data_IF_126258516477
#
_entry.id   IF_126258516477
#
_cell.length_a   1.000
_cell.length_b   1.000
_cell.length_c   1.000
_cell.angle_alpha   90.00
_cell.angle_beta   90.00
_cell.angle_gamma   90.00
#
_symmetry.space_group_name_H-M   'P 1'
#
loop_
_entity.id
_entity.type
_entity.pdbx_description
1 polymer ?
#
# COMPACT_ATOMS: atom_id res chain seq x y z
N UNK A 1 -7.33 14.50 -29.03
CA UNK A 1 -8.47 14.88 -29.22
C UNK A 1 -9.88 15.10 -28.77
N UNK A 2 -9.88 14.00 -27.67
CA UNK A 2 -11.13 13.95 -27.60
C UNK A 2 -11.17 15.14 -26.40
N UNK A 3 -10.44 15.03 -25.35
CA UNK A 3 -10.49 15.99 -24.05
C UNK A 3 -10.51 17.20 -24.91
N UNK A 4 -10.55 17.62 -25.99
CA UNK A 4 -10.56 18.86 -26.60
C UNK A 4 -11.58 19.45 -26.86
N UNK A 5 -12.33 18.13 -27.24
CA UNK A 5 -13.84 18.27 -27.60
C UNK A 5 -15.17 18.63 -26.66
N UNK A 6 -14.65 17.45 -25.20
CA UNK A 6 -15.16 17.76 -24.06
C UNK A 6 -15.21 18.96 -23.70
N UNK A 7 -14.16 20.10 -23.64
CA UNK A 7 -14.11 21.08 -23.04
C UNK A 7 -15.24 22.08 -23.58
N UNK A 8 -14.98 21.94 -25.00
CA UNK A 8 -15.52 22.88 -25.87
C UNK A 8 -17.23 23.29 -25.00
N UNK A 9 -17.79 21.92 -24.38
CA UNK A 9 -18.64 22.16 -24.13
C UNK A 9 -18.77 22.61 -22.41
N UNK A 10 -18.15 23.13 -22.10
CA UNK A 10 -18.17 23.47 -20.47
C UNK A 10 -18.82 22.89 -19.24
N UNK A 11 -18.51 21.29 -19.55
CA UNK A 11 -19.08 20.76 -18.61
C UNK A 11 -19.16 20.82 -17.21
N UNK A 12 -19.98 20.31 -16.40
CA UNK A 12 -19.84 20.61 -15.10
C UNK A 12 -19.00 19.32 -14.76
N UNK A 13 -19.20 18.68 -14.81
CA UNK A 13 -18.26 17.15 -14.64
C UNK A 13 -17.98 16.43 -15.82
N UNK A 14 -16.85 16.03 -15.63
CA UNK A 14 -16.18 15.26 -16.60
C UNK A 14 -15.85 13.71 -16.13
N UNK A 15 -16.13 12.61 -16.96
CA UNK A 15 -15.63 11.32 -16.43
C UNK A 15 -14.27 10.86 -17.04
N UNK A 16 -13.56 9.99 -16.30
CA UNK A 16 -12.27 9.49 -17.26
C UNK A 16 -12.11 8.23 -16.58
N UNK A 17 -12.39 7.62 -17.46
CA UNK A 17 -12.17 5.70 -17.18
C UNK A 17 -11.30 5.00 -18.17
N UNK A 18 -9.87 4.48 -17.09
CA UNK A 18 -9.20 4.42 -17.71
C UNK A 18 -8.14 5.39 -18.65
N UNK A 19 -7.89 6.34 -18.29
CA UNK A 19 -7.35 7.17 -19.40
C UNK A 19 -6.14 7.25 -19.89
N UNK A 20 -5.27 6.62 -19.37
CA UNK A 20 -3.79 6.75 -19.54
C UNK A 20 -3.44 4.84 -19.43
N UNK A 21 -4.50 4.03 -19.71
CA UNK A 21 -3.85 2.58 -20.02
C UNK A 21 -3.58 2.07 -21.04
N UNK A 22 -3.43 3.13 -21.98
CA UNK A 22 -2.87 2.52 -23.60
C UNK A 22 -2.11 3.49 -23.34
N UNK A 23 -1.17 4.41 -22.90
CA UNK A 23 -0.25 5.24 -22.82
C UNK A 23 0.89 5.15 -22.11
N UNK A 24 2.29 5.07 -23.10
CA UNK A 24 3.37 5.20 -22.52
C UNK A 24 4.01 6.00 -21.51
N UNK A 25 5.09 5.57 -20.58
CA UNK A 25 5.05 6.27 -19.40
C UNK A 25 5.20 7.87 -19.41
N UNK A 26 6.23 7.93 -20.40
CA UNK A 26 6.53 9.38 -21.04
C UNK A 26 5.80 10.21 -21.50
N UNK A 27 4.57 9.93 -21.90
CA UNK A 27 2.93 10.81 -22.62
C UNK A 27 2.23 11.00 -21.78
N UNK A 28 2.54 10.05 -20.66
CA UNK A 28 1.46 9.69 -19.72
C UNK A 28 1.22 10.52 -18.42
N UNK A 29 3.11 11.06 -18.31
CA UNK A 29 2.86 12.14 -17.18
C UNK A 29 2.82 13.69 -18.21
N UNK A 30 2.87 13.97 -19.16
CA UNK A 30 2.57 14.91 -19.90
C UNK A 30 0.88 14.97 -19.95
N UNK A 31 -0.02 14.14 -20.44
CA UNK A 31 -0.92 14.20 -20.07
C UNK A 31 -1.80 14.46 -18.86
N UNK A 32 -1.64 13.61 -17.78
CA UNK A 32 -1.70 14.38 -16.25
C UNK A 32 -1.36 15.52 -16.14
N UNK A 33 -0.51 16.05 -16.67
CA UNK A 33 -0.48 17.70 -15.92
C UNK A 33 -0.99 18.59 -16.83
N UNK A 34 -1.90 18.07 -17.82
CA UNK A 34 -2.75 18.32 -18.72
C UNK A 34 -3.91 18.85 -17.58
N UNK A 35 -4.59 17.49 -17.95
CA UNK A 35 -5.69 17.14 -17.11
C UNK A 35 -5.70 17.94 -15.99
N UNK A 36 -4.82 17.92 -14.89
CA UNK A 36 -4.83 18.54 -13.91
C UNK A 36 -5.11 20.31 -14.27
N UNK A 37 -4.37 20.86 -15.19
CA UNK A 37 -4.51 22.56 -15.62
C UNK A 37 -5.68 22.41 -16.34
N UNK A 38 -6.40 21.97 -16.88
CA UNK A 38 -8.16 21.47 -17.57
C UNK A 38 -8.92 21.90 -16.12
N UNK A 39 -8.85 21.06 -15.37
CA UNK A 39 -9.36 20.52 -13.95
C UNK A 39 -9.53 22.35 -13.25
N UNK A 40 -8.59 22.78 -13.03
CA UNK A 40 -7.95 24.05 -12.57
C UNK A 40 -8.86 25.25 -13.37
N UNK A 41 -8.62 25.16 -14.73
CA UNK A 41 -8.70 26.02 -15.34
C UNK A 41 -10.53 26.52 -15.82
N UNK A 42 -10.84 24.99 -15.53
CA UNK A 42 -12.60 24.97 -15.78
C UNK A 42 -13.52 25.26 -14.70
N UNK A 43 -12.94 24.90 -13.38
CA UNK A 43 -13.50 24.55 -12.49
C UNK A 43 -14.71 23.26 -11.76
N UNK A 44 -14.07 22.34 -12.85
CA UNK A 44 -15.29 21.49 -13.59
C UNK A 44 -15.17 20.32 -12.29
N UNK A 45 -15.80 19.11 -11.72
CA UNK A 45 -15.61 18.11 -10.96
C UNK A 45 -15.30 17.02 -11.88
N UNK A 46 -13.94 16.61 -11.81
CA UNK A 46 -13.74 14.94 -12.37
C UNK A 46 -14.26 14.05 -11.34
N UNK A 47 -14.63 12.64 -12.44
CA UNK A 47 -14.56 11.53 -11.54
C UNK A 47 -13.53 10.81 -12.73
N UNK A 48 -12.49 10.33 -11.82
CA UNK A 48 -11.50 9.77 -12.61
C UNK A 48 -11.19 8.09 -12.20
N UNK A 49 -11.25 7.48 -12.77
CA UNK A 49 -11.74 5.76 -12.55
C UNK A 49 -10.43 5.24 -13.35
N UNK A 50 -9.32 4.78 -12.05
CA UNK A 50 -8.14 4.46 -12.06
C UNK A 50 -7.44 2.78 -11.51
N UNK A 51 -6.98 2.36 -11.84
CA UNK A 51 -6.63 1.17 -10.81
C UNK A 51 -4.96 1.04 -10.83
N UNK A 52 -4.59 2.47 -10.76
CA UNK A 52 -2.66 2.77 -10.58
C UNK A 52 -3.33 3.68 -9.54
N UNK A 53 -2.35 3.16 -8.37
CA UNK A 53 -2.96 3.87 -7.50
C UNK A 53 -2.17 5.19 -6.90
N UNK A 54 -0.82 5.23 -7.95
CA UNK A 54 -0.18 5.98 -7.84
C UNK A 54 -0.73 7.35 -9.01
N UNK A 55 -1.43 7.44 -9.71
CA UNK A 55 -2.36 8.10 -10.51
C UNK A 55 -2.90 8.94 -9.62
N UNK A 56 -4.34 7.55 -8.77
CA UNK A 56 -5.14 8.22 -7.70
C UNK A 56 -4.74 9.11 -6.31
N UNK A 57 -3.37 8.74 -6.50
CA UNK A 57 -2.29 9.98 -5.52
C UNK A 57 -2.27 11.04 -5.83
N UNK A 58 -1.89 11.20 -7.17
CA UNK A 58 -1.02 12.34 -7.85
C UNK A 58 -2.53 13.46 -8.37
N UNK A 59 -3.76 12.81 -8.80
CA UNK A 59 -4.43 13.62 -9.44
C UNK A 59 -5.50 13.65 -8.65
N UNK A 60 -6.21 13.05 -8.14
CA UNK A 60 -7.55 12.90 -6.92
C UNK A 60 -7.08 13.55 -5.53
N UNK A 61 -8.24 14.30 -5.00
CA UNK A 61 -8.49 15.13 -3.86
C UNK A 61 -8.75 14.12 -2.75
N UNK A 62 -10.12 13.14 -3.67
CA UNK A 62 -10.71 12.05 -2.52
C UNK A 62 -10.44 11.11 -3.40
N UNK A 63 -11.16 10.02 -2.66
CA UNK A 63 -10.96 8.78 -3.79
C UNK A 63 -12.12 7.76 -3.00
N UNK A 64 -12.99 6.76 -3.97
CA UNK A 64 -13.46 5.52 -3.48
C UNK A 64 -13.04 4.48 -3.78
N UNK A 65 -12.41 3.20 -2.94
CA UNK A 65 -12.40 2.09 -3.31
C UNK A 65 -13.70 1.37 -3.59
N UNK A 66 -13.58 0.57 -4.83
CA UNK A 66 -14.81 -0.19 -4.81
C UNK A 66 -14.11 -1.76 -5.10
N UNK A 67 -14.81 -2.44 -4.40
CA UNK A 67 -14.70 -3.80 -4.45
C UNK A 67 -15.93 -4.85 -4.80
N UNK A 68 -16.04 -5.92 -5.27
CA UNK A 68 -16.76 -6.81 -5.81
C UNK A 68 -18.38 -5.91 -5.41
N UNK A 69 -18.23 -4.84 -6.87
CA UNK A 69 -19.48 -3.74 -7.27
C UNK A 69 -19.91 -2.66 -6.14
N UNK A 70 -19.31 -3.02 -5.40
CA UNK A 70 -20.08 -1.96 -3.48
C UNK A 70 -18.65 -1.12 -3.35
N UNK A 71 -19.12 0.20 -2.80
CA UNK A 71 -18.52 0.91 -2.39
C UNK A 71 -17.78 0.59 -0.62
N UNK A 72 -16.62 0.37 -0.41
CA UNK A 72 -16.17 -0.47 0.85
C UNK A 72 -15.44 0.98 1.63
N UNK A 73 -14.53 2.11 0.64
CA UNK A 73 -14.09 2.83 1.97
C UNK A 73 -14.26 4.45 0.77
N UNK A 74 -14.61 5.75 1.13
CA UNK A 74 -14.60 6.72 0.68
C UNK A 74 -14.24 7.78 1.56
N UNK A 75 -13.06 8.85 1.02
CA UNK A 75 -12.86 10.02 2.10
C UNK A 75 -11.55 10.44 1.36
N UNK A 76 -10.66 11.17 2.08
CA UNK A 76 -9.64 11.94 1.23
C UNK A 76 -8.40 11.04 1.02
N UNK A 77 -7.79 10.92 -0.02
CA UNK A 77 -7.03 9.83 -0.45
C UNK A 77 -5.76 9.92 0.61
N UNK A 78 -5.04 10.79 0.75
CA UNK A 78 -4.11 10.90 2.07
C UNK A 78 -4.45 9.75 3.53
N UNK A 79 -5.56 10.05 3.77
CA UNK A 79 -6.26 9.17 4.66
C UNK A 79 -6.27 7.69 4.26
N UNK A 80 -7.40 7.53 3.43
CA UNK A 80 -7.20 6.32 2.89
C UNK A 80 -5.88 5.28 2.20
N UNK A 81 -4.39 6.13 1.82
CA UNK A 81 -3.55 5.76 1.79
C UNK A 81 -2.89 4.80 3.39
N UNK A 82 -3.32 6.00 4.65
CA UNK A 82 -2.31 6.03 5.40
C UNK A 82 -3.04 5.05 6.20
N UNK A 83 -4.99 5.27 6.31
CA UNK A 83 -5.10 3.88 7.48
C UNK A 83 -6.35 3.54 6.06
N UNK A 84 -6.05 2.54 5.29
CA UNK A 84 -7.29 2.00 4.25
C UNK A 84 -8.25 1.24 4.74
N UNK A 85 -8.56 0.68 6.06
CA UNK A 85 -9.48 -0.04 7.23
C UNK A 85 -9.97 -1.10 6.43
N UNK A 86 -9.82 -1.68 4.70
CA UNK A 86 -10.28 -2.86 4.09
C UNK A 86 -9.22 -3.88 3.70
N UNK A 87 -9.34 -4.89 3.65
CA UNK A 87 -8.09 -5.96 2.94
C UNK A 87 -7.90 -5.28 2.09
N UNK A 88 -8.96 -5.25 0.92
CA UNK A 88 -9.05 -4.68 -0.43
C UNK A 88 -8.55 -3.11 -0.86
N UNK A 89 -9.42 -1.98 -0.08
CA UNK A 89 -8.10 -1.39 0.26
C UNK A 89 -6.89 -1.14 0.20
N UNK A 90 -6.36 -2.00 1.20
CA UNK A 90 -5.20 -2.09 1.46
C UNK A 90 -4.33 -2.34 0.73
N UNK A 91 -4.82 -3.91 -0.31
CA UNK A 91 -3.97 -4.39 -1.54
C UNK A 91 -3.87 -3.13 -2.28
N UNK A 92 -5.65 -2.74 -2.65
CA UNK A 92 -4.88 -1.21 -3.92
C UNK A 92 -4.14 -0.10 -3.60
N UNK A 93 -4.16 0.50 -2.34
CA UNK A 93 -3.00 1.46 -1.74
C UNK A 93 -1.51 0.79 -1.56
N UNK A 94 -1.39 -0.47 -1.85
CA UNK A 94 0.27 -1.40 -1.94
C UNK A 94 0.43 -1.94 -0.89
N UNK A 95 -0.37 -2.32 0.02
CA UNK A 95 -0.04 -2.89 0.89
C UNK A 95 0.23 -4.73 0.36
N UNK A 96 1.66 -5.26 0.69
CA UNK A 96 1.89 -6.54 0.16
C UNK A 96 1.74 -7.45 0.96
N UNK A 97 1.96 -7.19 2.60
CA UNK A 97 1.84 -8.15 3.92
C UNK A 97 0.60 -7.89 4.54
N UNK A 98 0.12 -8.90 4.09
CA UNK A 98 -1.23 -9.01 4.50
C UNK A 98 -1.04 -10.30 5.26
N UNK A 99 -2.30 -10.65 6.49
CA UNK A 99 -2.64 -11.97 7.52
C UNK A 99 -3.45 -11.79 7.74
N UNK A 100 -4.19 -13.28 7.81
CA UNK A 100 -4.91 -13.34 9.39
C UNK A 100 -4.44 -12.81 10.23
N UNK A 101 -5.59 -12.36 11.10
CA UNK A 101 -4.85 -12.04 12.82
C UNK A 101 -5.96 -12.66 13.41
N UNK A 102 -5.45 -13.05 14.80
CA UNK A 102 -6.14 -12.88 16.22
C UNK A 102 -5.55 -12.61 17.37
N UNK A 103 -6.73 -12.17 18.05
CA UNK A 103 -6.53 -11.20 19.17
C UNK A 103 -6.33 -11.90 20.30
N UNK A 104 -5.55 -12.49 21.50
CA UNK A 104 -5.10 -13.05 22.54
C UNK A 104 -4.83 -11.98 23.69
N UNK A 105 -5.44 -11.41 23.84
CA UNK A 105 -5.68 -10.35 25.21
C UNK A 105 -4.67 -9.09 24.65
N UNK A 106 -3.50 -9.05 25.44
CA UNK A 106 -2.64 -8.04 24.85
C UNK A 106 -1.79 -8.16 23.66
N UNK A 107 -2.15 -9.33 22.59
CA UNK A 107 -1.36 -9.85 22.16
C UNK A 107 -2.17 -9.90 20.92
N UNK A 108 -1.49 -9.61 19.53
CA UNK A 108 -2.23 -10.36 18.44
C UNK A 108 -1.14 -11.67 17.63
N UNK A 109 -1.57 -12.69 17.04
CA UNK A 109 -1.06 -13.75 16.78
C UNK A 109 -1.79 -13.61 15.04
N UNK A 110 -0.29 -13.59 14.19
CA UNK A 110 -0.53 -13.51 12.58
C UNK A 110 0.25 -14.28 12.33
N UNK A 111 -1.21 -15.12 11.75
CA UNK A 111 -1.28 -16.74 11.22
C UNK A 111 -0.32 -17.30 10.18
N UNK A 112 0.02 -16.27 9.00
CA UNK A 112 0.72 -16.96 7.81
C UNK A 112 2.32 -16.59 8.30
N UNK A 113 2.35 -15.63 8.97
CA UNK A 113 3.73 -15.21 9.43
C UNK A 113 3.96 -16.08 10.66
N UNK A 114 3.17 -16.80 11.39
CA UNK A 114 3.68 -16.91 12.94
C UNK A 114 4.34 -16.32 13.88
N UNK A 115 3.84 -14.97 13.74
CA UNK A 115 4.50 -13.82 14.56
C UNK A 115 3.52 -13.82 15.47
N UNK A 116 3.75 -13.66 16.60
CA UNK A 116 3.21 -13.11 17.77
C UNK A 116 3.36 -11.72 18.85
N UNK A 117 2.72 -10.71 18.26
CA UNK A 117 3.24 -9.05 18.80
C UNK A 117 2.16 -8.70 19.35
N UNK A 118 2.90 -8.10 20.72
CA UNK A 118 2.51 -7.58 21.60
C UNK A 118 2.09 -5.91 21.30
N UNK A 119 0.79 -5.21 21.80
CA UNK A 119 -0.06 -4.08 21.43
C UNK A 119 -0.16 -3.37 21.99
N UNK A 120 0.49 -1.78 22.60
CA UNK A 120 -0.02 -1.17 23.93
C UNK A 120 -0.86 -0.38 23.43
N UNK A 121 -1.71 -0.32 22.21
CA UNK A 121 -3.11 0.27 22.17
C UNK A 121 -4.20 -0.77 21.72
N UNK A 122 -4.57 -1.55 22.34
CA UNK A 122 -5.95 -2.24 22.09
C UNK A 122 -6.72 -1.86 21.50
N UNK A 123 -6.94 -0.56 21.53
CA UNK A 123 -8.69 0.13 21.36
C UNK A 123 -8.20 0.54 19.71
N UNK A 124 -7.04 0.08 19.22
CA UNK A 124 -6.75 0.29 18.12
C UNK A 124 -7.02 -0.89 16.65
N UNK A 125 -7.14 -2.14 17.33
CA UNK A 125 -6.97 -3.50 17.43
C UNK A 125 -8.67 -3.87 16.64
N UNK A 126 -8.74 -3.35 15.21
CA UNK A 126 -10.26 -3.51 15.03
C UNK A 126 -9.81 -4.66 13.41
N UNK A 127 -11.07 -5.42 13.53
CA UNK A 127 -10.89 -6.73 12.38
C UNK A 127 -10.19 -7.64 12.45
N UNK A 128 -10.26 -8.14 11.51
CA UNK A 128 -9.70 -9.86 11.24
C UNK A 128 -8.27 -10.12 10.75
N UNK A 129 -7.98 -9.19 9.82
CA UNK A 129 -6.48 -9.21 8.99
C UNK A 129 -5.64 -8.21 9.47
N UNK A 130 -4.41 -8.27 9.63
CA UNK A 130 -3.15 -7.36 9.73
C UNK A 130 -2.31 -7.38 8.56
N UNK A 131 -2.42 -6.00 8.18
CA UNK A 131 -1.25 -5.42 6.92
C UNK A 131 -0.04 -4.60 7.29
N UNK A 132 1.06 -5.03 7.19
CA UNK A 132 2.24 -4.04 7.14
C UNK A 132 2.71 -3.95 5.75
N UNK A 133 3.21 -2.41 5.44
CA UNK A 133 3.68 -2.33 3.95
C UNK A 133 5.24 -2.26 4.24
N UNK A 134 6.40 -2.92 3.27
CA UNK A 134 7.13 -3.69 2.51
C UNK A 134 8.34 -2.87 3.55
N UNK A 135 7.97 -1.61 2.87
CA UNK A 135 8.95 -0.26 3.26
C UNK A 135 8.98 0.36 4.92
N UNK A 136 7.76 -0.74 5.93
CA UNK A 136 7.73 -0.37 7.46
C UNK A 136 8.32 -1.12 8.12
N UNK A 137 8.45 -2.69 7.22
CA UNK A 137 9.70 -3.38 7.94
C UNK A 137 11.03 -3.09 8.25
N UNK A 138 11.44 -3.62 9.38
CA UNK A 138 13.02 -2.83 10.35
C UNK A 138 13.73 -4.17 11.08
N UNK A 139 14.26 -4.35 9.80
CA UNK A 139 15.60 -5.35 10.74
C UNK A 139 16.62 -4.33 11.55
N UNK A 140 16.64 -5.17 13.19
CA UNK A 140 17.07 -4.53 14.11
C UNK A 140 18.22 -5.64 14.61
N UNK A 141 18.89 -5.06 15.12
CA UNK A 141 20.49 -5.95 15.88
C UNK A 141 20.35 -6.12 17.12
N UNK A 142 19.05 -5.55 17.91
CA UNK A 142 18.85 -6.36 19.18
C UNK A 142 17.58 -7.07 19.22
N UNK A 143 18.30 -8.18 19.56
CA UNK A 143 17.25 -9.84 19.18
C UNK A 143 16.29 -9.58 20.38
N UNK A 144 16.63 -8.93 21.37
CA UNK A 144 15.68 -8.45 22.54
C UNK A 144 14.20 -7.83 22.07
N UNK A 145 14.62 -7.09 21.01
CA UNK A 145 13.24 -6.05 20.64
C UNK A 145 12.66 -6.77 19.48
N UNK A 146 13.07 -7.65 18.70
CA UNK A 146 12.63 -8.23 18.11
C UNK A 146 11.31 -8.93 18.00
N UNK A 147 10.35 -8.87 17.01
CA UNK A 147 8.90 -9.38 16.73
C UNK A 147 9.16 -11.00 16.12
N UNK A 148 10.31 -10.69 15.33
CA UNK A 148 10.43 -12.49 14.69
C UNK A 148 12.02 -12.32 14.26
N UNK A 149 12.75 -13.76 14.32
CA UNK A 149 13.47 -13.90 13.64
C UNK A 149 13.18 -14.54 12.49
N UNK A 150 13.81 -14.26 11.40
CA UNK A 150 13.70 -14.30 9.49
C UNK A 150 14.96 -15.08 9.34
N UNK A 151 14.58 -15.83 8.16
CA UNK A 151 16.00 -16.16 6.71
C UNK A 151 15.41 -15.10 5.34
N UNK A 152 16.30 -14.65 5.17
CA UNK A 152 16.65 -13.90 3.92
C UNK A 152 16.45 -15.23 2.78
N UNK A 153 14.89 -15.60 2.36
CA UNK A 153 14.75 -16.41 1.67
C UNK A 153 15.10 -15.80 -0.12
N UNK A 154 15.01 -14.97 -0.23
CA UNK A 154 14.98 -14.41 -1.93
C UNK A 154 15.55 -13.20 -1.53
N UNK A 155 16.79 -12.83 -2.73
CA UNK A 155 16.38 -10.93 -2.87
C UNK A 155 16.52 -10.63 -4.04
N UNK A 156 15.93 -9.98 -4.85
CA UNK A 156 14.66 -9.29 -5.81
C UNK A 156 15.91 -8.13 -5.98
N UNK A 157 16.48 -7.97 -7.05
CA UNK A 157 16.71 -6.41 -7.37
C UNK A 157 15.80 -5.76 -8.18
N UNK A 158 15.77 -4.70 -7.73
CA UNK A 158 14.27 -3.94 -8.86
C UNK A 158 15.15 -2.63 -9.89
N UNK A 159 14.74 -1.87 -10.11
CA UNK A 159 15.63 -0.48 -10.59
C UNK A 159 16.04 0.47 -9.76
N UNK A 160 15.44 0.88 -8.61
CA UNK A 160 15.64 1.91 -7.38
C UNK A 160 15.77 0.90 -6.17
N UNK A 161 14.94 0.06 -5.96
CA UNK A 161 14.69 -0.76 -4.65
C UNK A 161 15.44 -2.22 -4.71
N UNK A 162 15.94 -2.98 -3.39
CA UNK A 162 16.28 -3.71 -2.98
C UNK A 162 14.98 -4.57 -2.31
N UNK A 163 14.30 -6.03 -2.60
CA UNK A 163 13.25 -6.99 -2.36
C UNK A 163 13.65 -7.74 -1.64
N UNK A 164 13.46 -7.90 -0.78
CA UNK A 164 13.83 -8.91 0.74
C UNK A 164 12.52 -10.38 0.96
N UNK A 165 12.48 -11.52 0.54
CA UNK A 165 11.60 -12.52 1.08
C UNK A 165 11.94 -12.56 2.00
N UNK A 166 11.46 -12.48 3.95
CA UNK A 166 12.20 -12.86 4.45
C UNK A 166 10.88 -13.94 5.44
N UNK A 167 11.34 -14.80 5.68
CA UNK A 167 10.39 -16.26 5.75
C UNK A 167 10.60 -16.22 7.67
N UNK A 168 10.16 -15.74 8.61
CA UNK A 168 9.81 -16.07 9.71
C UNK A 168 9.77 -17.71 10.15
N UNK A 169 10.51 -17.97 11.26
CA UNK A 169 10.62 -19.55 11.59
C UNK A 169 9.16 -20.01 12.24
N UNK A 170 8.36 -21.24 11.07
CA UNK A 170 7.58 -22.07 10.87
C UNK A 170 6.53 -21.10 9.98
N UNK A 171 6.85 -19.76 9.40
CA UNK A 171 5.82 -19.02 9.16
C UNK A 171 5.13 -19.71 7.60
N UNK A 172 4.00 -19.85 7.07
CA UNK A 172 3.55 -20.36 6.08
C UNK A 172 4.14 -19.21 4.66
N UNK A 173 4.16 -18.01 5.25
CA UNK A 173 4.25 -17.30 4.09
C UNK A 173 4.95 -16.41 4.50
N UNK A 174 6.31 -16.00 3.71
CA UNK A 174 6.99 -14.98 3.74
C UNK A 174 6.84 -13.34 3.94
N UNK A 175 7.42 -12.40 4.44
CA UNK A 175 7.19 -11.44 3.92
C UNK A 175 8.08 -10.53 3.53
N UNK A 176 7.46 -9.59 2.61
CA UNK A 176 8.34 -9.01 1.45
C UNK A 176 8.42 -7.38 2.31
N UNK A 177 9.94 -7.43 2.70
CA UNK A 177 10.77 -5.83 3.02
C UNK A 177 10.89 -5.23 1.23
N UNK A 178 11.21 -4.22 1.33
CA UNK A 178 11.50 -3.31 0.51
C UNK A 178 12.19 -1.86 0.61
N UNK A 179 13.62 -2.20 0.48
CA UNK A 179 14.79 -0.98 0.82
C UNK A 179 14.96 -0.45 0.00
N UNK A 180 15.34 0.93 -0.62
CA UNK A 180 16.03 1.87 -1.21
C UNK A 180 17.46 1.36 -1.21
N UNK A 181 17.69 1.02 -2.55
CA UNK A 181 19.36 1.08 -2.68
C UNK A 181 20.01 2.07 -2.08
N UNK A 182 20.25 3.06 -1.96
CA UNK A 182 20.53 4.30 -1.47
C UNK A 182 20.96 3.85 0.45
N UNK A 183 20.30 2.77 0.93
CA UNK A 183 20.18 2.57 2.02
C UNK A 183 21.22 1.06 1.81
N UNK A 184 22.78 1.53 2.48
CA UNK A 184 23.78 0.56 2.38
C UNK A 184 23.44 -0.73 3.23
N UNK A 185 22.09 -1.11 3.63
CA UNK A 185 21.73 -2.25 4.44
C UNK A 185 21.95 -3.49 3.15
N UNK A 186 23.09 -4.24 3.16
CA UNK A 186 22.49 -5.33 1.85
C UNK A 186 23.05 -6.73 2.50
N UNK A 187 21.71 -7.51 2.28
CA UNK A 187 21.50 -8.73 3.10
C UNK A 187 21.56 -10.01 1.96
N UNK A 188 21.89 -11.15 2.21
CA UNK A 188 22.06 -11.72 1.19
C UNK A 188 21.10 -13.38 1.76
N UNK A 189 21.12 -13.72 0.73
CA UNK A 189 20.39 -15.28 0.67
C UNK A 189 20.61 -16.33 1.73
N UNK A 190 19.76 -16.62 2.96
CA UNK A 190 20.47 -17.63 3.82
C UNK A 190 20.50 -16.19 5.11
N UNK A 191 21.01 -15.60 4.98
CA UNK A 191 21.24 -14.91 6.28
C UNK A 191 20.19 -14.64 6.83
N UNK A 192 20.41 -14.97 8.20
CA UNK A 192 19.61 -14.71 9.08
C UNK A 192 18.84 -13.30 9.85
N UNK A 193 17.95 -12.82 9.76
CA UNK A 193 17.69 -11.29 10.33
C UNK A 193 16.91 -11.77 11.71
N UNK A 194 16.27 -10.27 12.57
CA UNK A 194 15.56 -9.87 13.24
C UNK A 194 14.97 -8.58 12.71
N UNK A 195 13.40 -8.77 12.94
CA UNK A 195 12.54 -7.95 12.40
C UNK A 195 11.64 -7.41 13.54
N UNK A 196 11.58 -6.29 13.51
CA UNK A 196 10.63 -5.71 14.27
C UNK A 196 9.03 -4.73 13.43
N UNK A 197 8.25 -5.05 13.85
CA UNK A 197 6.70 -4.73 13.35
C UNK A 197 6.38 -3.89 14.09
N UNK A 198 6.72 -2.13 13.51
CA UNK A 198 6.19 -0.80 14.50
C UNK A 198 4.86 -0.97 15.11
N UNK A 199 4.43 -1.14 15.95
CA UNK A 199 2.61 -0.70 16.15
C UNK A 199 1.93 0.28 15.22
N UNK A 200 2.46 1.63 14.99
CA UNK A 200 2.24 2.64 14.20
C UNK A 200 2.28 2.71 12.76
N UNK A 201 2.98 1.15 12.34
CA UNK A 201 3.00 0.69 10.53
C UNK A 201 1.51 -0.30 10.55
N UNK A 202 1.14 -0.89 11.67
CA UNK A 202 0.36 -1.47 11.88
C UNK A 202 -0.67 -1.59 10.68
N UNK A 203 -1.53 -1.93 9.90
CA UNK A 203 -3.14 -1.62 9.38
C UNK A 203 -4.09 -2.70 10.06
N UNK A 204 -4.87 -2.51 10.64
CA UNK A 204 -5.76 -3.24 11.29
C UNK A 204 -6.66 -3.33 10.20
N UNK A 205 -7.25 -4.44 9.77
CA UNK A 205 -8.23 -4.47 8.74
C UNK A 205 -9.00 -5.40 8.54
N UNK A 206 -10.35 -4.63 7.77
CA UNK A 206 -11.46 -5.45 7.88
C UNK A 206 -11.41 -6.69 6.47
N UNK A 207 -12.49 -7.77 7.03
CA UNK A 207 -12.42 -8.45 5.46
C UNK A 207 -13.45 -7.86 4.29
#
# INVERSE_FOLDING_TARGET
>A
MAIARILILNPEMILLDEPFSAVDSYLKWKLEQQIMELAKLYNSTILFVSHNRDEVYRLCDKMAVIHNGKVEVTGEKKEIFKNPRTVSAAILTGCKNITEMVTEGQYIYCKDWNIRKRIVCSEKVIGKALGIRAHDIKVIKEREYADAKCVVEDVIESTFDMIYLLRPDGAKKPLRMQLPKSQVLVYHEKEEVYISLWEEALLFLQQ
#
